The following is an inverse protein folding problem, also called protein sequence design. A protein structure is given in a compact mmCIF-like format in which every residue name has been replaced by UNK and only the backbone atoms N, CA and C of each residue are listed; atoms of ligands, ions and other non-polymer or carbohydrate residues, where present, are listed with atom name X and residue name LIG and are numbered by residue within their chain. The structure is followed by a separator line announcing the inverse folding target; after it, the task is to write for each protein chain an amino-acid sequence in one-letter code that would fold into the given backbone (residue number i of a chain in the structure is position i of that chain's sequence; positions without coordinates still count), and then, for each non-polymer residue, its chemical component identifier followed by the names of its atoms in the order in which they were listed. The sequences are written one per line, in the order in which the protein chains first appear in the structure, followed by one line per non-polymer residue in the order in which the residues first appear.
data_IF_453150918552
#
_entry.id   IF_453150918552
#
_cell.length_a   1.000
_cell.length_b   1.000
_cell.length_c   1.000
_cell.angle_alpha   90.00
_cell.angle_beta   90.00
_cell.angle_gamma   90.00
#
_symmetry.space_group_name_H-M   'P 1'
#
loop_
_entity.id
_entity.type
_entity.pdbx_description
1 polymer ?
#
# COMPACT_ATOMS: atom_id res chain seq x y z
N UNK A 1 4.88 13.54 -18.38
CA UNK A 1 6.14 13.66 -18.68
C UNK A 1 6.19 11.90 -17.83
N UNK A 2 7.12 10.99 -18.41
CA UNK A 2 7.12 9.27 -17.95
C UNK A 2 7.95 9.37 -16.85
N UNK A 3 6.73 8.57 -16.02
CA UNK A 3 8.28 8.12 -14.69
C UNK A 3 8.58 6.66 -15.09
N UNK A 4 9.65 6.79 -15.35
CA UNK A 4 10.68 5.74 -15.46
C UNK A 4 10.61 4.99 -13.70
N UNK A 5 10.25 3.63 -13.76
CA UNK A 5 10.16 2.84 -12.93
C UNK A 5 11.78 2.79 -12.20
N UNK A 6 12.74 3.13 -11.38
CA UNK A 6 13.99 2.98 -11.09
C UNK A 6 13.59 1.00 -10.69
N UNK A 7 14.78 0.44 -11.86
CA UNK A 7 14.67 -0.93 -10.95
C UNK A 7 15.69 -0.81 -9.57
N UNK A 8 15.20 -2.04 -9.02
CA UNK A 8 15.88 -2.00 -7.98
C UNK A 8 16.82 -3.41 -7.46
N UNK A 9 17.85 -3.57 -6.79
CA UNK A 9 18.57 -4.51 -6.87
C UNK A 9 18.89 -5.39 -5.54
N UNK A 10 19.31 -6.46 -4.84
CA UNK A 10 18.87 -6.98 -3.59
C UNK A 10 20.30 -8.00 -3.68
N UNK A 11 21.05 -7.52 -2.19
CA UNK A 11 22.18 -8.13 -2.18
C UNK A 11 22.38 -8.29 -0.26
N UNK A 12 22.72 -9.15 0.01
CA UNK A 12 23.17 -9.12 1.75
C UNK A 12 24.87 -8.40 2.30
N UNK A 13 24.18 -8.48 3.13
CA UNK A 13 25.68 -7.52 4.03
C UNK A 13 26.42 -8.33 3.94
N UNK A 14 28.00 -8.16 3.97
CA UNK A 14 28.89 -9.61 3.90
C UNK A 14 29.43 -9.82 5.31
N UNK A 15 28.94 -8.81 6.46
CA UNK A 15 28.95 -8.85 7.59
C UNK A 15 28.02 -9.81 8.49
N UNK A 16 26.88 -8.86 8.43
CA UNK A 16 25.62 -9.31 9.66
C UNK A 16 24.51 -10.24 8.25
N UNK A 17 24.70 -10.04 7.13
CA UNK A 17 23.74 -11.10 6.32
C UNK A 17 22.35 -10.88 6.21
N UNK A 18 22.25 -9.31 6.55
CA UNK A 18 21.09 -8.30 6.62
C UNK A 18 20.69 -8.47 5.02
N UNK A 19 19.77 -8.58 4.57
CA UNK A 19 19.25 -8.57 2.92
C UNK A 19 18.95 -6.89 2.84
N UNK A 20 19.40 -6.86 1.85
CA UNK A 20 19.41 -4.95 1.57
C UNK A 20 19.22 -4.69 0.19
N UNK A 21 17.96 -3.64 -0.15
CA UNK A 21 17.61 -3.55 -1.43
C UNK A 21 17.77 -2.41 -1.95
N UNK A 22 18.21 -1.51 -2.58
CA UNK A 22 18.74 -0.19 -3.42
C UNK A 22 18.70 0.12 -4.50
N UNK A 23 17.72 1.16 -5.13
CA UNK A 23 17.92 1.68 -6.40
C UNK A 23 18.90 1.07 -7.46
N UNK A 24 19.00 0.98 -8.31
CA UNK A 24 20.20 0.55 -9.66
C UNK A 24 20.95 1.83 -9.92
N UNK A 25 20.52 2.71 -9.42
CA UNK A 25 21.53 4.19 -9.66
C UNK A 25 22.77 4.10 -8.33
N UNK A 26 22.50 3.33 -7.28
CA UNK A 26 23.17 3.22 -6.41
C UNK A 26 24.18 1.90 -6.30
N UNK A 27 24.33 1.33 -7.63
CA UNK A 27 25.39 0.14 -7.52
C UNK A 27 26.92 1.03 -7.53
N UNK A 28 27.80 0.35 -7.28
CA UNK A 28 29.19 0.66 -6.75
C UNK A 28 29.23 1.60 -5.69
N UNK A 29 27.83 2.48 -5.35
CA UNK A 29 28.45 2.97 -4.25
C UNK A 29 28.35 2.75 -2.61
N UNK A 30 29.35 3.40 -1.68
CA UNK A 30 29.84 3.04 -0.11
C UNK A 30 28.87 3.61 0.41
N UNK A 31 28.56 2.94 1.48
CA UNK A 31 27.26 3.44 2.63
C UNK A 31 27.30 2.32 4.22
N UNK A 32 27.25 2.89 5.02
CA UNK A 32 27.25 2.22 5.94
C UNK A 32 25.83 1.15 6.22
N UNK A 33 25.87 -0.14 6.28
CA UNK A 33 24.98 -1.24 6.60
C UNK A 33 24.11 -0.41 7.49
N UNK A 34 22.46 -0.49 7.43
CA UNK A 34 21.66 -0.10 8.13
C UNK A 34 21.62 -0.58 9.70
N UNK A 35 21.87 -2.20 9.22
CA UNK A 35 21.94 -3.42 10.66
C UNK A 35 23.15 -3.56 11.12
N UNK A 36 23.95 -2.93 10.91
CA UNK A 36 25.49 -3.33 11.88
C UNK A 36 26.42 -2.64 11.46
N UNK A 37 26.17 -1.30 10.83
CA UNK A 37 27.01 -0.04 10.32
C UNK A 37 27.99 -0.49 9.69
N UNK A 38 28.66 -1.37 9.44
CA UNK A 38 29.92 -1.48 8.96
C UNK A 38 29.91 -1.30 7.01
N UNK A 39 30.89 -0.46 6.72
CA UNK A 39 31.13 -0.07 5.75
C UNK A 39 30.69 -1.01 4.38
N UNK A 40 29.78 -1.06 3.54
CA UNK A 40 29.53 -1.50 1.75
C UNK A 40 30.09 -1.44 1.64
N UNK A 41 30.03 -1.79 0.12
CA UNK A 41 30.04 -1.45 -1.25
C UNK A 41 28.59 -2.28 -2.01
N UNK A 42 27.73 -1.41 -2.28
CA UNK A 42 27.16 -2.07 -3.45
C UNK A 42 27.46 -2.71 -4.81
N UNK A 43 26.88 -3.76 -4.53
CA UNK A 43 27.81 -4.72 -6.37
C UNK A 43 27.15 -4.19 -7.36
N UNK A 44 27.77 -3.99 -8.56
CA UNK A 44 27.80 -3.91 -9.97
C UNK A 44 26.90 -4.54 -10.40
N UNK A 45 25.49 -3.89 -11.09
CA UNK A 45 24.69 -5.21 -11.38
C UNK A 45 25.27 -5.65 -13.13
N UNK A 46 26.04 -7.37 -12.57
CA UNK A 46 25.84 -7.49 -14.26
C UNK A 46 24.84 -8.17 -15.25
N UNK A 47 24.87 -7.16 -15.89
CA UNK A 47 23.41 -7.65 -16.72
C UNK A 47 23.89 -8.85 -17.42
N UNK A 48 23.38 -9.86 -17.21
CA UNK A 48 23.10 -10.95 -17.62
C UNK A 48 23.84 -10.87 -19.17
N UNK A 49 24.53 -11.21 -19.96
CA UNK A 49 25.01 -11.74 -21.09
C UNK A 49 24.76 -13.14 -20.94
N UNK A 50 23.86 -13.91 -21.56
CA UNK A 50 23.59 -14.92 -21.81
C UNK A 50 24.83 -15.98 -21.75
N UNK A 51 24.74 -17.18 -21.77
CA UNK A 51 25.75 -18.12 -22.25
C UNK A 51 25.33 -18.83 -23.46
N UNK A 52 26.95 -18.58 -24.27
CA UNK A 52 26.28 -19.02 -25.14
C UNK A 52 27.88 -20.23 -25.46
N UNK A 53 27.03 -21.35 -25.78
CA UNK A 53 28.01 -22.73 -25.62
C UNK A 53 29.40 -22.36 -26.24
N UNK A 54 30.64 -23.29 -26.09
CA UNK A 54 32.03 -23.49 -25.91
C UNK A 54 32.57 -24.78 -25.56
N UNK A 55 33.01 -25.70 -26.14
CA UNK A 55 33.14 -27.29 -26.17
C UNK A 55 34.52 -27.59 -25.21
N UNK A 56 34.56 -28.87 -24.70
CA UNK A 56 36.17 -29.49 -24.59
C UNK A 56 36.80 -29.33 -23.60
N UNK A 57 37.44 -29.64 -22.48
CA UNK A 57 37.14 -31.07 -22.46
C UNK A 57 38.13 -31.27 -21.11
N UNK A 58 38.19 -32.27 -20.01
CA UNK A 58 39.53 -33.48 -20.25
C UNK A 58 39.08 -34.32 -18.70
N UNK A 59 38.83 -35.48 -18.81
CA UNK A 59 38.83 -36.83 -17.37
C UNK A 59 39.83 -36.66 -16.37
N UNK A 60 39.10 -36.86 -15.59
CA UNK A 60 40.04 -38.42 -14.67
C UNK A 60 38.59 -38.86 -13.63
N UNK A 61 38.56 -39.52 -13.97
CA UNK A 61 38.55 -41.46 -12.89
C UNK A 61 38.35 -41.20 -10.91
N UNK A 62 37.24 -41.73 -10.64
CA UNK A 62 36.87 -42.59 -9.70
C UNK A 62 37.85 -43.74 -9.58
N UNK A 63 37.79 -44.31 -8.12
CA UNK A 63 36.82 -44.21 -7.19
C UNK A 63 37.95 -44.62 -5.82
N UNK A 64 37.37 -44.98 -4.66
CA UNK A 64 37.22 -45.50 -3.85
C UNK A 64 36.34 -44.99 -2.06
N UNK A 65 35.17 -45.69 -1.76
CA UNK A 65 34.86 -46.86 -0.84
C UNK A 65 35.69 -46.91 0.61
N UNK A 66 34.74 -46.89 1.70
CA UNK A 66 35.03 -47.62 2.91
C UNK A 66 35.79 -47.27 4.15
N UNK A 67 35.21 -46.82 5.32
CA UNK A 67 34.98 -46.82 6.47
C UNK A 67 34.36 -46.63 7.33
N UNK A 68 34.09 -47.48 8.36
CA UNK A 68 33.10 -48.17 9.36
C UNK A 68 33.48 -47.53 10.17
N UNK A 69 32.11 -47.13 11.57
CA UNK A 69 32.04 -47.51 13.00
C UNK A 69 32.01 -45.68 13.67
N UNK A 70 31.16 -45.75 14.89
CA UNK A 70 30.58 -46.65 15.99
C UNK A 70 29.45 -45.73 16.51
N UNK A 71 28.32 -46.01 16.82
CA UNK A 71 27.76 -46.44 17.87
C UNK A 71 27.82 -45.82 19.17
N UNK A 72 26.83 -44.38 20.11
CA UNK A 72 25.88 -45.35 20.54
C UNK A 72 25.48 -44.17 21.54
N UNK A 73 24.32 -43.98 22.55
CA UNK A 73 22.82 -44.77 22.74
C UNK A 73 21.85 -43.65 22.29
N UNK A 74 20.19 -44.65 22.17
CA UNK A 74 18.93 -44.39 22.59
C UNK A 74 18.96 -43.39 23.80
N UNK A 75 18.10 -42.46 24.13
CA UNK A 75 16.97 -42.96 25.04
C UNK A 75 15.62 -41.98 24.75
N UNK A 76 14.65 -43.39 24.81
CA UNK A 76 13.30 -42.98 24.27
C UNK A 76 12.45 -42.78 25.82
N UNK A 77 11.26 -41.88 25.75
CA UNK A 77 10.40 -42.17 26.32
C UNK A 77 8.80 -41.34 25.35
N UNK A 78 7.94 -42.06 25.41
CA UNK A 78 6.66 -41.86 24.96
C UNK A 78 5.73 -41.80 26.20
N UNK A 79 4.70 -41.15 26.72
CA UNK A 79 3.41 -41.62 27.39
C UNK A 79 2.83 -39.78 26.76
N UNK A 80 1.91 -39.08 26.15
CA UNK A 80 0.29 -39.74 26.09
C UNK A 80 -0.08 -38.70 27.54
N UNK A 81 -1.15 -37.60 27.08
CA UNK A 81 -2.39 -37.41 27.31
C UNK A 81 -2.64 -36.88 29.07
N UNK A 82 -3.07 -36.26 29.28
CA UNK A 82 -4.05 -35.72 30.12
C UNK A 82 -4.00 -33.98 30.36
N UNK A 83 -5.63 -33.21 29.58
CA UNK A 83 -5.83 -31.80 30.38
C UNK A 83 -5.59 -31.25 31.30
N UNK A 84 -5.46 -29.98 31.33
CA UNK A 84 -5.03 -29.01 32.74
C UNK A 84 -5.09 -27.93 32.11
N UNK A 85 -6.46 -27.32 32.49
CA UNK A 85 -6.46 -26.44 33.30
C UNK A 85 -5.99 -25.11 33.82
N UNK A 86 -6.57 -23.46 33.04
CA UNK A 86 -5.47 -22.50 33.21
C UNK A 86 -5.60 -22.21 34.11
N UNK A 87 -6.18 -22.13 35.15
CA UNK A 87 -6.58 -21.47 36.75
C UNK A 87 -5.18 -21.70 37.92
N UNK A 88 -4.25 -21.03 37.60
CA UNK A 88 -3.42 -21.09 39.16
C UNK A 88 -1.99 -20.54 39.20
N UNK A 89 -2.10 -18.79 38.74
CA UNK A 89 -0.96 -18.19 38.78
C UNK A 89 -1.26 -16.56 38.62
N UNK A 90 -1.83 -16.61 39.69
CA UNK A 90 -1.69 -15.36 40.72
C UNK A 90 -2.25 -15.19 41.73
N UNK A 91 -1.18 -15.44 43.29
CA UNK A 91 -1.33 -15.58 44.52
C UNK A 91 0.50 -15.55 44.85
N UNK A 92 0.49 -14.18 45.55
CA UNK A 92 1.75 -14.02 46.36
C UNK A 92 2.72 -13.42 45.76
N UNK A 93 3.36 -12.89 45.80
CA UNK A 93 4.05 -12.33 46.80
C UNK A 93 4.20 -10.75 47.19
N UNK A 94 4.17 -10.35 48.24
CA UNK A 94 4.33 -8.98 49.04
C UNK A 94 5.74 -8.66 49.00
N UNK A 95 6.03 -7.19 49.27
CA UNK A 95 7.05 -6.56 50.09
C UNK A 95 8.51 -6.53 49.34
N UNK A 96 9.00 -6.03 48.69
CA UNK A 96 10.58 -5.06 49.41
C UNK A 96 10.62 -3.47 49.46
N UNK A 97 10.92 -3.26 50.32
CA UNK A 97 10.98 -1.36 51.32
C UNK A 97 11.92 -0.47 49.67
N UNK A 98 11.41 0.63 49.07
CA UNK A 98 11.95 1.54 48.38
C UNK A 98 12.88 2.63 49.16
N UNK A 99 13.83 2.22 49.02
CA UNK A 99 14.42 3.28 49.73
C UNK A 99 15.16 5.09 48.91
N UNK A 100 14.50 5.69 49.96
CA UNK A 100 14.25 7.33 49.60
C UNK A 100 15.66 7.79 49.37
N UNK A 101 16.46 7.73 48.63
CA UNK A 101 17.21 9.29 48.00
C UNK A 101 18.29 8.80 47.17
N UNK A 102 18.39 9.33 45.80
CA UNK A 102 19.41 9.68 44.92
C UNK A 102 20.30 10.64 45.12
N UNK A 103 21.59 10.57 45.81
CA UNK A 103 22.09 11.95 45.59
C UNK A 103 22.72 12.66 44.02
N UNK A 104 22.17 13.91 43.76
CA UNK A 104 22.30 13.93 42.00
C UNK A 104 24.46 13.80 42.00
N UNK A 105 24.93 13.89 41.07
CA UNK A 105 25.97 13.96 41.11
C UNK A 105 26.44 14.97 39.93
N UNK A 106 27.07 15.84 40.05
CA UNK A 106 27.15 17.34 39.34
C UNK A 106 28.01 17.24 37.70
N UNK A 107 26.81 18.40 36.89
CA UNK A 107 27.35 17.91 35.44
C UNK A 107 28.42 18.89 35.58
N UNK A 108 29.30 18.22 34.09
CA UNK A 108 30.18 18.78 33.85
C UNK A 108 30.08 19.44 32.47
N UNK A 109 30.10 21.23 32.73
CA UNK A 109 30.18 22.05 31.76
C UNK A 109 30.53 22.35 30.98
N UNK A 110 30.78 21.65 29.66
CA UNK A 110 31.38 21.45 28.34
C UNK A 110 31.28 23.06 27.31
N UNK A 111 32.49 23.71 27.35
CA UNK A 111 32.79 24.94 26.94
C UNK A 111 33.30 24.54 25.51
N UNK A 112 32.66 24.93 24.21
CA UNK A 112 32.91 25.12 22.68
C UNK A 112 32.00 26.33 22.14
N UNK A 113 32.32 27.24 22.43
CA UNK A 113 32.09 28.43 21.30
C UNK A 113 33.12 29.50 21.02
N UNK A 114 33.32 29.22 19.61
CA UNK A 114 33.93 29.66 18.51
C UNK A 114 34.57 29.67 17.22
N UNK A 115 33.69 28.35 16.72
CA UNK A 115 34.03 27.84 15.80
C UNK A 115 33.19 28.20 14.35
N UNK A 116 32.08 28.57 14.68
CA UNK A 116 30.80 28.40 13.52
C UNK A 116 30.48 29.60 12.92
N UNK A 117 31.50 30.97 13.22
CA UNK A 117 31.11 32.36 12.29
C UNK A 117 31.59 32.20 10.85
N UNK A 118 32.80 31.46 10.90
CA UNK A 118 33.36 31.40 9.35
C UNK A 118 32.50 30.96 8.59
N UNK A 119 32.32 29.70 8.85
CA UNK A 119 31.27 29.09 8.00
C UNK A 119 29.91 29.60 7.15
N UNK A 120 29.43 30.39 7.68
CA UNK A 120 28.06 30.94 7.34
C UNK A 120 27.87 32.03 6.54
N UNK A 121 29.41 32.86 6.30
CA UNK A 121 29.38 33.95 5.60
C UNK A 121 29.98 33.52 4.22
N UNK A 122 30.45 32.21 4.18
CA UNK A 122 30.68 31.53 2.78
C UNK A 122 29.08 31.51 1.96
N UNK A 123 28.68 30.65 2.76
CA UNK A 123 27.30 30.30 2.31
C UNK A 123 26.41 31.30 1.56
N UNK A 124 26.45 32.52 1.98
CA UNK A 124 25.27 33.66 1.87
C UNK A 124 26.01 34.48 -0.12
N UNK A 125 27.36 34.11 0.51
CA UNK A 125 27.86 35.23 -1.37
C UNK A 125 27.48 33.67 -1.88
N UNK A 126 27.69 32.57 -2.12
CA UNK A 126 27.26 31.11 -3.56
C UNK A 126 25.74 31.69 -3.72
N UNK A 127 24.64 31.89 -3.00
CA UNK A 127 23.09 32.41 -2.87
C UNK A 127 22.77 33.29 -4.22
N UNK A 128 23.64 34.75 -3.41
CA UNK A 128 23.83 36.00 -3.91
C UNK A 128 24.25 35.87 -5.54
N UNK A 129 25.17 34.63 -5.81
CA UNK A 129 25.97 34.98 -6.91
C UNK A 129 25.29 34.14 -7.82
N UNK A 130 24.49 33.14 -7.42
CA UNK A 130 23.16 32.19 -8.61
C UNK A 130 22.47 32.49 -8.78
N UNK A 131 21.63 33.65 -7.68
CA UNK A 131 20.94 34.54 -8.05
C UNK A 131 20.81 35.53 -9.20
N UNK A 132 22.03 36.05 -9.54
CA UNK A 132 22.59 37.19 -10.28
C UNK A 132 23.05 36.63 -11.47
N UNK A 133 22.98 35.45 -11.73
CA UNK A 133 23.58 34.39 -12.88
C UNK A 133 22.15 34.13 -13.34
N UNK A 134 21.35 33.75 -12.64
CA UNK A 134 19.68 33.57 -13.30
C UNK A 134 18.88 34.60 -13.32
N UNK A 135 19.14 35.76 -13.10
CA UNK A 135 18.68 37.24 -13.32
C UNK A 135 19.22 37.53 -14.76
N UNK A 136 20.51 36.89 -14.85
CA UNK A 136 20.90 37.53 -16.40
C UNK A 136 20.59 36.22 -17.32
N UNK A 137 20.35 35.25 -17.40
CA UNK A 137 19.71 34.75 -18.16
C UNK A 137 18.45 34.67 -18.48
N UNK A 138 17.53 35.43 -17.21
CA UNK A 138 16.36 35.11 -17.90
C UNK A 138 16.58 36.45 -18.79
N UNK A 139 16.56 37.44 -18.58
CA UNK A 139 17.11 38.51 -19.52
C UNK A 139 17.48 38.45 -20.64
N UNK A 140 18.17 37.47 -21.08
CA UNK A 140 18.97 36.71 -22.19
C UNK A 140 17.92 36.23 -23.67
N UNK A 141 16.79 36.43 -23.55
CA UNK A 141 16.05 35.43 -24.29
C UNK A 141 14.35 35.46 -24.75
N UNK A 142 14.35 37.06 -24.91
CA UNK A 142 13.20 37.86 -25.80
C UNK A 142 13.60 37.91 -27.52
N UNK A 143 13.55 36.86 -28.13
CA UNK A 143 13.46 36.89 -29.62
C UNK A 143 12.18 36.14 -30.18
N UNK A 144 11.28 36.65 -30.13
CA UNK A 144 10.52 37.16 -30.83
C UNK A 144 10.02 35.63 -32.17
N UNK A 145 9.30 34.65 -31.72
CA UNK A 145 8.65 33.36 -32.69
C UNK A 145 7.51 34.12 -33.19
N UNK A 146 7.78 34.36 -34.62
CA UNK A 146 6.53 34.52 -35.10
C UNK A 146 6.10 32.97 -35.53
N UNK A 147 4.63 32.96 -35.35
CA UNK A 147 3.78 32.00 -35.46
C UNK A 147 3.08 32.48 -37.12
N UNK A 148 3.62 31.13 -37.94
CA UNK A 148 2.55 30.76 -39.06
C UNK A 148 1.45 30.15 -38.81
N UNK A 149 0.38 30.37 -39.64
CA UNK A 149 -1.34 30.22 -39.77
C UNK A 149 -1.29 28.81 -40.30
N UNK A 150 -1.61 27.82 -39.41
CA UNK A 150 -1.70 26.67 -40.18
C UNK A 150 -3.24 26.37 -40.90
N UNK A 151 -2.95 25.89 -42.16
CA UNK A 151 -4.16 26.01 -42.90
C UNK A 151 -4.88 24.89 -43.11
N UNK A 152 -6.93 24.96 -42.55
CA UNK A 152 -7.25 23.57 -42.39
C UNK A 152 -7.64 23.52 -43.68
N UNK A 153 -7.75 22.29 -44.24
CA UNK A 153 -8.30 21.70 -45.23
C UNK A 153 -9.73 20.65 -44.56
N UNK A 154 -10.82 22.03 -44.87
CA UNK A 154 -12.20 21.40 -44.22
C UNK A 154 -12.45 20.38 -45.51
N UNK A 155 -13.06 19.04 -45.27
CA UNK A 155 -13.71 18.55 -46.22
C UNK A 155 -15.19 18.75 -46.14
N UNK A 156 -15.69 19.14 -47.03
CA UNK A 156 -17.52 19.33 -47.54
C UNK A 156 -18.24 18.49 -46.51
N UNK A 157 -19.66 18.41 -46.60
CA UNK A 157 -20.54 17.58 -46.21
C UNK A 157 -20.97 17.04 -47.26
N UNK A 158 -21.50 15.42 -47.70
CA UNK A 158 -22.15 14.75 -48.41
C UNK A 158 -23.77 14.82 -48.24
N UNK A 159 -24.56 15.90 -48.81
CA UNK A 159 -25.92 15.83 -48.80
C UNK A 159 -26.77 14.67 -49.65
N UNK A 160 -27.44 14.16 -48.66
CA UNK A 160 -28.38 12.74 -49.46
C UNK A 160 -30.12 13.34 -50.17
N UNK A 161 -29.75 13.41 -51.19
CA UNK A 161 -30.74 13.17 -52.31
C UNK A 161 -30.73 12.43 -53.71
N UNK A 162 -31.35 11.26 -54.01
CA UNK A 162 -31.95 10.62 -55.30
C UNK A 162 -32.97 9.30 -54.96
N UNK A 163 -34.20 9.85 -54.76
CA UNK A 163 -35.75 8.53 -54.54
C UNK A 163 -35.52 8.65 -56.29
N UNK A 164 -35.89 7.41 -56.81
CA UNK A 164 -37.00 6.52 -57.27
C UNK A 164 -36.60 5.92 -58.58
N UNK A 165 -37.03 4.94 -58.32
CA UNK A 165 -37.51 3.72 -59.93
C UNK A 165 -36.63 2.81 -60.30
N UNK A 166 -36.37 1.89 -60.58
CA UNK A 166 -37.37 1.20 -60.90
C UNK A 166 -37.54 -0.69 -60.91
N UNK A 167 -39.01 -0.72 -60.94
CA UNK A 167 -39.59 -2.33 -60.99
C UNK A 167 -38.92 -3.97 -60.37
N UNK A 168 -39.98 -4.17 -59.85
CA UNK A 168 -40.02 -5.74 -59.65
C UNK A 168 -40.10 -6.34 -60.92
N UNK A 169 -39.56 -7.99 -60.91
CA UNK A 169 -40.67 -8.58 -61.32
C UNK A 169 -40.80 -10.21 -60.41
N UNK A 170 -42.04 -10.93 -60.50
CA UNK A 170 -42.25 -11.92 -59.46
C UNK A 170 -42.16 -13.04 -60.43
N UNK A 171 -41.80 -13.92 -59.71
CA UNK A 171 -41.46 -15.68 -59.78
C UNK A 171 -40.93 -16.59 -60.62
N UNK A 172 -40.37 -17.27 -59.86
CA UNK A 172 -40.69 -18.73 -60.64
C UNK A 172 -39.89 -20.10 -60.14
N UNK A 173 -40.67 -21.12 -59.81
CA UNK A 173 -40.65 -22.46 -59.22
C UNK A 173 -39.38 -23.00 -59.21
N UNK A 174 -38.65 -23.43 -57.70
CA UNK A 174 -38.74 -25.14 -57.22
C UNK A 174 -37.59 -26.17 -58.34
N UNK A 175 -36.48 -25.98 -57.40
CA UNK A 175 -36.36 -27.44 -57.42
C UNK A 175 -35.28 -27.65 -56.15
N UNK A 176 -35.66 -29.10 -55.65
CA UNK A 176 -34.43 -29.49 -54.57
C UNK A 176 -33.75 -30.73 -54.73
N UNK A 177 -32.53 -30.18 -54.44
CA UNK A 177 -31.18 -31.66 -54.76
C UNK A 177 -30.90 -31.53 -53.24
N UNK A 178 -30.77 -32.90 -52.30
CA UNK A 178 -30.20 -32.83 -51.09
C UNK A 178 -28.42 -32.68 -51.25
N UNK A 179 -27.86 -31.93 -50.02
CA UNK A 179 -26.77 -33.13 -49.45
C UNK A 179 -26.73 -32.46 -48.90
N UNK A 180 -25.94 -33.14 -47.06
CA UNK A 180 -25.25 -32.92 -46.17
C UNK A 180 -25.16 -32.28 -44.59
N UNK A 181 -25.76 -32.55 -43.49
CA UNK A 181 -25.46 -31.58 -42.64
C UNK A 181 -24.31 -31.39 -41.96
N UNK A 182 -23.70 -30.31 -41.55
CA UNK A 182 -22.23 -30.28 -40.88
C UNK A 182 -22.79 -28.75 -40.47
N UNK A 183 -22.23 -29.22 -38.88
CA UNK A 183 -21.96 -27.73 -37.86
C UNK A 183 -22.79 -26.30 -37.98
N UNK A 184 -23.78 -26.39 -37.13
CA UNK A 184 -24.57 -25.49 -36.72
C UNK A 184 -23.51 -25.20 -35.70
N UNK A 185 -22.35 -24.39 -35.21
CA UNK A 185 -21.64 -24.07 -33.99
C UNK A 185 -22.82 -23.07 -33.20
N UNK A 186 -23.09 -24.23 -32.09
CA UNK A 186 -23.25 -23.61 -31.26
C UNK A 186 -22.34 -22.31 -30.83
N UNK A 187 -23.26 -21.42 -31.05
CA UNK A 187 -22.63 -19.88 -30.37
C UNK A 187 -22.76 -20.70 -28.45
N UNK A 188 -21.95 -20.56 -27.87
CA UNK A 188 -21.70 -20.99 -26.87
C UNK A 188 -21.68 -19.41 -26.08
N UNK A 189 -22.49 -19.19 -25.79
CA UNK A 189 -22.15 -17.54 -25.25
C UNK A 189 -22.16 -17.60 -23.96
N UNK A 190 -20.42 -17.85 -23.26
CA UNK A 190 -19.95 -17.79 -21.72
C UNK A 190 -21.12 -17.25 -21.07
N UNK A 191 -22.08 -18.44 -20.18
CA UNK A 191 -22.39 -18.56 -19.34
C UNK A 191 -21.89 -17.21 -17.90
N UNK A 192 -21.33 -15.87 -18.13
CA UNK A 192 -20.74 -15.41 -17.11
C UNK A 192 -21.38 -15.85 -15.61
N UNK A 193 -20.67 -16.50 -15.04
CA UNK A 193 -20.72 -16.82 -13.57
C UNK A 193 -20.57 -15.37 -12.98
N UNK A 194 -21.79 -14.88 -12.58
CA UNK A 194 -21.44 -13.57 -11.80
C UNK A 194 -21.33 -14.06 -10.39
N UNK A 195 -20.30 -13.61 -9.72
CA UNK A 195 -19.76 -13.99 -8.18
C UNK A 195 -21.05 -13.22 -7.13
N UNK A 196 -21.34 -14.14 -6.32
CA UNK A 196 -22.78 -13.56 -5.32
C UNK A 196 -22.32 -12.10 -4.61
N UNK A 197 -20.67 -11.95 -4.41
CA UNK A 197 -20.36 -10.98 -3.69
C UNK A 197 -20.61 -9.90 -5.08
N UNK A 198 -20.09 -9.91 -6.20
CA UNK A 198 -20.66 -8.69 -7.31
C UNK A 198 -21.49 -8.74 -7.32
N UNK A 199 -22.62 -9.08 -7.58
CA UNK A 199 -24.21 -9.12 -7.04
C UNK A 199 -25.07 -8.21 -5.75
N UNK A 200 -23.83 -8.69 -4.79
CA UNK A 200 -24.00 -7.60 -3.67
C UNK A 200 -23.40 -6.89 -3.60
N UNK A 201 -22.38 -6.19 -4.02
CA UNK A 201 -21.55 -5.19 -4.64
C UNK A 201 -22.38 -4.22 -5.29
N UNK A 202 -23.36 -4.73 -6.09
CA UNK A 202 -24.29 -3.94 -7.34
C UNK A 202 -25.38 -3.19 -6.92
N UNK A 203 -26.45 -4.26 -5.82
CA UNK A 203 -27.09 -4.31 -5.26
C UNK A 203 -26.69 -3.56 -3.77
N UNK A 204 -25.82 -2.81 -3.32
CA UNK A 204 -25.35 -2.31 -2.30
C UNK A 204 -25.13 -1.06 -3.08
N UNK A 205 -24.58 -0.18 -4.15
CA UNK A 205 -24.24 0.45 -5.27
C UNK A 205 -25.86 1.57 -5.82
N UNK A 206 -26.28 0.42 -6.01
CA UNK A 206 -27.48 1.07 -6.68
C UNK A 206 -28.26 1.19 -5.21
N UNK A 207 -28.91 0.58 -4.34
CA UNK A 207 -29.80 0.80 -3.01
C UNK A 207 -29.82 3.01 -3.26
N UNK A 208 -31.54 2.47 -3.16
CA UNK A 208 -31.59 4.24 -3.30
C UNK A 208 -32.53 4.69 -2.00
N UNK A 209 -32.26 3.75 -1.15
CA UNK A 209 -32.58 4.57 0.10
C UNK A 209 -31.63 4.02 1.44
N UNK A 210 -31.88 4.16 2.76
CA UNK A 210 -31.44 3.73 3.82
C UNK A 210 -31.33 2.07 4.11
N UNK A 211 -32.35 1.66 4.00
CA UNK A 211 -32.65 0.11 4.31
C UNK A 211 -31.95 -0.62 3.54
N UNK A 212 -32.68 -0.45 1.98
CA UNK A 212 -31.16 -1.03 0.87
C UNK A 212 -30.26 -1.09 1.49
N UNK A 213 -29.93 -0.04 1.59
CA UNK A 213 -27.96 0.05 1.97
C UNK A 213 -27.73 -0.68 2.79
N UNK A 214 -28.31 -0.97 3.83
CA UNK A 214 -27.61 -1.06 5.33
C UNK A 214 -27.87 -2.41 5.13
N UNK A 215 -28.56 -3.43 4.46
CA UNK A 215 -29.12 -4.95 4.41
C UNK A 215 -27.88 -5.32 4.03
N UNK A 216 -26.72 -4.75 3.18
CA UNK A 216 -25.36 -5.36 2.43
C UNK A 216 -24.57 -4.43 2.78
N UNK A 217 -24.08 -4.31 4.26
CA UNK A 217 -23.26 -3.43 5.19
C UNK A 217 -22.97 -4.37 6.37
N UNK A 218 -21.83 -4.78 5.85
CA UNK A 218 -20.78 -5.69 6.92
C UNK A 218 -21.14 -4.74 8.82
N UNK A 219 -21.52 -5.77 9.24
CA UNK A 219 -22.03 -5.17 10.76
C UNK A 219 -22.68 -3.93 10.94
N UNK A 220 -23.48 -3.81 10.05
CA UNK A 220 -24.75 -2.66 9.89
C UNK A 220 -25.47 -2.59 11.14
N UNK A 221 -25.50 -3.45 12.14
CA UNK A 221 -26.61 -3.02 13.28
C UNK A 221 -25.35 -2.07 13.93
N UNK A 222 -24.25 -2.25 14.41
CA UNK A 222 -23.41 -1.65 15.10
C UNK A 222 -22.92 -0.51 14.37
N UNK A 223 -22.86 -0.41 13.26
CA UNK A 223 -22.67 1.28 12.52
C UNK A 223 -23.55 1.79 12.23
N UNK A 224 -24.94 1.26 12.33
CA UNK A 224 -26.27 2.20 12.18
C UNK A 224 -26.67 3.42 12.43
N UNK A 225 -25.55 4.19 13.73
CA UNK A 225 -25.93 5.38 14.42
C UNK A 225 -24.61 6.35 13.02
N UNK A 226 -23.70 5.64 13.11
CA UNK A 226 -22.75 6.29 12.18
C UNK A 226 -23.46 6.63 10.54
N UNK A 227 -23.98 5.54 10.37
CA UNK A 227 -24.43 5.65 8.86
C UNK A 227 -25.54 6.50 8.65
N UNK A 228 -26.41 6.70 9.81
CA UNK A 228 -27.62 7.89 9.85
C UNK A 228 -27.28 8.91 9.78
N UNK A 229 -26.21 9.64 10.86
CA UNK A 229 -25.52 10.62 10.66
C UNK A 229 -24.69 11.12 9.55
N UNK A 230 -23.95 10.27 8.56
CA UNK A 230 -23.17 10.79 7.73
C UNK A 230 -24.39 10.71 6.65
N UNK A 231 -25.38 9.69 6.49
CA UNK A 231 -26.41 10.59 5.35
C UNK A 231 -27.27 11.27 5.56
N UNK A 232 -27.61 12.18 6.50
CA UNK A 232 -28.34 13.22 6.80
C UNK A 232 -28.22 14.46 5.98
N UNK A 233 -26.16 14.45 5.55
CA UNK A 233 -25.59 15.25 4.60
C UNK A 233 -25.28 15.01 3.42
N UNK A 234 -25.34 13.65 3.44
CA UNK A 234 -24.67 12.95 2.23
C UNK A 234 -25.73 12.17 1.34
N UNK A 235 -26.09 12.30 -0.09
CA UNK A 235 -26.82 11.39 -0.92
C UNK A 235 -26.66 9.84 -0.43
N UNK A 236 -27.39 9.26 -0.45
CA UNK A 236 -27.73 7.58 -0.45
C UNK A 236 -27.12 7.40 -1.93
N UNK A 237 -27.73 7.26 -3.00
CA UNK A 237 -27.35 7.52 -4.27
C UNK A 237 -26.21 7.38 -4.78
N UNK A 238 -25.43 6.63 -5.28
CA UNK A 238 -24.14 6.88 -6.16
C UNK A 238 -24.04 6.97 -7.85
N UNK A 239 -23.84 8.63 -8.11
CA UNK A 239 -24.15 8.56 -9.39
C UNK A 239 -23.20 7.61 -10.16
N UNK A 240 -23.10 7.15 -11.48
CA UNK A 240 -22.34 6.56 -12.08
C UNK A 240 -21.24 5.61 -11.96
N UNK A 241 -21.77 4.71 -11.14
CA UNK A 241 -20.46 3.66 -10.07
C UNK A 241 -20.54 2.72 -11.12
N UNK A 242 -19.30 2.28 -11.10
CA UNK A 242 -18.45 1.23 -12.56
C UNK A 242 -17.79 0.14 -11.39
N UNK A 243 -18.12 -0.82 -11.98
CA UNK A 243 -17.70 -2.13 -11.25
C UNK A 243 -16.10 -2.96 -11.79
N UNK A 244 -15.05 -2.17 -11.53
CA UNK A 244 -13.91 -2.55 -12.85
C UNK A 244 -13.58 -4.17 -11.99
N UNK A 245 -13.78 -5.26 -12.96
CA UNK A 245 -13.66 -6.63 -12.60
C UNK A 245 -12.30 -6.77 -12.55
N UNK A 246 -11.76 -7.49 -11.64
CA UNK A 246 -10.70 -8.31 -11.70
C UNK A 246 -8.88 -7.62 -10.30
N UNK A 247 -9.23 -7.94 -9.45
CA UNK A 247 -7.82 -8.45 -8.60
C UNK A 247 -7.74 -9.38 -7.91
N UNK A 248 -6.94 -10.66 -8.22
CA UNK A 248 -6.59 -12.04 -7.87
C UNK A 248 -6.72 -12.20 -7.14
N UNK A 249 -7.97 -12.80 -6.70
CA UNK A 249 -8.25 -13.86 -5.46
C UNK A 249 -7.36 -15.14 -5.02
N UNK A 250 -6.57 -14.51 -4.35
CA UNK A 250 -5.55 -16.36 -3.67
C UNK A 250 -6.73 -16.41 -3.04
N UNK A 251 -6.99 -17.54 -3.78
CA UNK A 251 -8.36 -18.48 -3.39
C UNK A 251 -7.59 -19.69 -2.03
N UNK A 252 -7.83 -19.53 -0.96
CA UNK A 252 -7.63 -20.40 -0.44
C UNK A 252 -7.82 -22.35 -0.50
N UNK A 253 -6.66 -22.75 -0.41
CA UNK A 253 -7.11 -23.96 -1.25
C UNK A 253 -8.31 -25.00 -1.20
N UNK A 254 -9.53 -24.22 -0.66
CA UNK A 254 -10.80 -25.28 -0.95
C UNK A 254 -11.56 -23.96 -1.98
N UNK A 255 -11.30 -23.16 -2.59
CA UNK A 255 -12.30 -22.46 -3.53
C UNK A 255 -12.87 -21.37 -3.34
N UNK A 256 -12.85 -21.49 -1.87
CA UNK A 256 -13.85 -20.31 -1.46
C UNK A 256 -13.38 -19.62 -0.52
N UNK A 257 -12.67 -17.69 -0.96
CA UNK A 257 -12.32 -16.69 -0.31
C UNK A 257 -13.40 -16.31 0.26
N UNK A 258 -12.93 -16.46 1.86
CA UNK A 258 -13.89 -15.57 2.39
C UNK A 258 -14.28 -14.12 3.15
N UNK A 259 -13.45 -13.60 1.60
CA UNK A 259 -13.28 -12.10 1.68
C UNK A 259 -13.38 -11.75 -0.28
N UNK A 260 -13.68 -10.80 -0.61
CA UNK A 260 -13.61 -10.04 -1.91
C UNK A 260 -12.88 -8.68 -2.15
N UNK A 261 -12.27 -8.33 -2.92
CA UNK A 261 -11.90 -6.95 -3.40
C UNK A 261 -12.51 -6.72 -4.57
N UNK A 262 -13.41 -5.78 -5.49
CA UNK A 262 -13.79 -4.94 -5.97
C UNK A 262 -12.95 -3.87 -6.44
N UNK A 263 -12.62 -3.18 -7.59
CA UNK A 263 -12.20 -2.00 -7.82
C UNK A 263 -13.22 -1.66 -8.46
N UNK A 264 -13.62 -0.20 -7.81
CA UNK A 264 -14.79 0.50 -7.70
C UNK A 264 -14.43 1.97 -8.96
N UNK A 265 -15.03 2.42 -9.24
CA UNK A 265 -15.21 4.02 -9.67
C UNK A 265 -16.63 4.40 -9.57
N UNK A 266 -16.40 6.22 -9.37
CA UNK A 266 -17.78 6.92 -9.52
C UNK A 266 -17.60 8.62 -9.87
N UNK A 267 -18.74 8.76 -10.05
CA UNK A 267 -18.39 10.08 -10.28
C UNK A 267 -17.65 10.95 -9.43
N UNK A 268 -17.92 10.80 -7.74
CA UNK A 268 -17.38 11.55 -7.17
C UNK A 268 -15.68 11.24 -7.08
N UNK A 269 -15.37 9.66 -7.32
CA UNK A 269 -13.82 9.54 -7.24
C UNK A 269 -13.72 8.86 -8.87
N UNK A 270 -13.41 9.38 -9.52
CA UNK A 270 -13.00 8.64 -10.97
C UNK A 270 -11.99 7.86 -11.10
N UNK A 271 -10.70 7.99 -9.98
CA UNK A 271 -9.83 7.26 -9.76
C UNK A 271 -10.10 5.13 -9.69
N UNK A 272 -9.73 4.53 -9.83
CA UNK A 272 -10.18 3.18 -9.15
C UNK A 272 -10.09 2.90 -7.54
N UNK A 273 -10.81 2.25 -6.87
CA UNK A 273 -10.40 2.58 -5.44
C UNK A 273 -10.94 1.14 -4.75
N UNK A 274 -10.57 0.53 -3.91
CA UNK A 274 -10.96 -1.20 -3.88
C UNK A 274 -11.98 -1.30 -2.57
N UNK A 275 -12.49 -1.91 -3.38
CA UNK A 275 -14.17 -2.09 -2.10
C UNK A 275 -14.06 -3.46 -1.73
N UNK A 276 -14.71 -3.41 -0.18
CA UNK A 276 -13.91 -4.38 0.57
C UNK A 276 -15.24 -5.48 0.79
N UNK A 277 -15.45 -6.61 0.83
CA UNK A 277 -16.25 -7.65 1.20
C UNK A 277 -15.95 -8.44 1.34
N UNK A 278 -16.89 -9.16 2.85
CA UNK A 278 -16.89 -10.05 3.69
C UNK A 278 -18.15 -11.22 2.98
N UNK A 279 -17.91 -12.48 3.36
CA UNK A 279 -18.75 -13.64 3.31
C UNK A 279 -19.28 -13.70 4.87
N UNK A 280 -20.43 -13.20 5.09
CA UNK A 280 -20.44 -14.12 6.63
C UNK A 280 -21.57 -14.89 6.37
N UNK A 281 -21.90 -15.22 8.08
CA UNK A 281 -23.98 -16.16 7.87
C UNK A 281 -24.96 -15.74 7.08
N UNK A 282 -24.91 -14.46 7.13
CA UNK A 282 -25.95 -13.26 6.45
C UNK A 282 -25.44 -12.99 4.63
N UNK A 283 -24.68 -14.02 4.57
CA UNK A 283 -24.20 -14.00 3.11
C UNK A 283 -22.82 -12.86 2.79
N UNK A 284 -22.69 -12.31 1.70
CA UNK A 284 -21.70 -11.71 0.90
C UNK A 284 -22.48 -9.82 1.68
N UNK A 285 -21.11 -9.13 2.76
CA UNK A 285 -20.98 -7.76 3.08
C UNK A 285 -20.03 -6.61 2.54
N UNK A 286 -20.48 -5.61 2.34
CA UNK A 286 -19.50 -4.43 2.65
C UNK A 286 -19.34 -3.55 3.19
N UNK A 287 -17.66 -3.53 3.40
CA UNK A 287 -17.18 -2.79 4.42
C UNK A 287 -17.17 -1.48 4.23
N UNK A 288 -18.68 -0.55 5.00
CA UNK A 288 -19.36 0.74 4.54
C UNK A 288 -17.97 2.10 4.74
N UNK A 289 -17.20 1.59 6.32
CA UNK A 289 -16.41 2.76 6.23
C UNK A 289 -15.35 2.64 5.66
N UNK A 290 -15.09 1.51 4.89
CA UNK A 290 -13.85 2.13 3.89
C UNK A 290 -14.17 2.28 2.59
N UNK A 291 -15.73 1.90 2.71
CA UNK A 291 -16.25 2.55 0.89
C UNK A 291 -16.29 4.16 1.07
N UNK A 292 -16.67 4.25 1.72
CA UNK A 292 -17.18 6.03 2.13
C UNK A 292 -15.86 6.58 2.32
N UNK A 293 -14.65 6.46 2.85
CA UNK A 293 -13.54 6.93 3.26
C UNK A 293 -12.51 6.88 1.77
N UNK A 294 -12.66 6.06 0.93
CA UNK A 294 -11.94 6.13 -0.51
C UNK A 294 -12.59 6.68 -1.64
N UNK A 295 -14.47 6.36 -1.67
CA UNK A 295 -14.49 7.58 -2.63
C UNK A 295 -14.71 8.67 -2.29
N UNK A 296 -15.00 9.04 -0.91
CA UNK A 296 -13.79 10.47 -0.56
C UNK A 296 -12.80 11.06 -0.79
N UNK A 297 -11.83 10.46 -0.88
CA UNK A 297 -10.34 10.50 -0.13
C UNK A 297 -10.31 10.84 0.61
N UNK A 298 -11.13 10.61 1.54
CA UNK A 298 -10.45 10.90 3.11
C UNK A 298 -9.66 11.01 3.95
N UNK A 299 -8.70 9.76 3.81
CA UNK A 299 -7.16 10.23 4.39
C UNK A 299 -6.75 11.11 3.16
N UNK A 300 -6.76 11.33 2.10
CA UNK A 300 -5.66 11.92 1.28
C UNK A 300 -6.23 13.95 1.57
N UNK A 301 -7.59 14.33 1.77
CA UNK A 301 -7.86 15.27 2.43
C UNK A 301 -7.43 15.60 3.96
N UNK A 302 -6.82 14.55 4.77
CA UNK A 302 -6.53 14.85 5.86
C UNK A 302 -5.07 14.77 6.47
N UNK A 303 -4.41 14.17 4.93
CA UNK A 303 -3.28 14.72 4.55
C UNK A 303 -2.85 16.18 4.09
N UNK A 304 -3.74 16.56 3.57
CA UNK A 304 -3.30 17.98 3.10
C UNK A 304 -3.53 18.97 3.83
N UNK A 305 -4.26 19.25 4.94
CA UNK A 305 -4.29 20.34 5.89
C UNK A 305 -4.40 19.77 7.18
N UNK A 306 -3.83 20.54 8.03
CA UNK A 306 -3.60 20.21 9.69
C UNK A 306 -5.54 20.29 10.55
N UNK A 307 -5.73 19.43 10.75
CA UNK A 307 -6.94 19.14 11.46
C UNK A 307 -6.89 18.89 12.92
N UNK A 308 -8.24 19.64 13.46
CA UNK A 308 -7.62 19.51 15.32
C UNK A 308 -8.08 18.23 16.00
N UNK A 309 -9.13 17.84 15.30
CA UNK A 309 -9.88 16.22 15.37
C UNK A 309 -8.78 15.10 15.10
N UNK A 310 -9.24 13.89 15.73
CA UNK A 310 -8.79 12.75 15.48
C UNK A 310 -9.04 12.25 14.96
N UNK A 311 -8.67 11.04 13.87
CA UNK A 311 -10.10 10.03 12.97
C UNK A 311 -9.16 8.98 12.42
N UNK A 312 -10.07 7.70 12.13
CA UNK A 312 -9.49 6.54 11.89
C UNK A 312 -9.88 6.31 10.48
N UNK A 313 -8.62 5.88 10.05
CA UNK A 313 -8.30 5.49 8.57
C UNK A 313 -7.54 4.30 8.19
N UNK A 314 -8.21 3.83 6.99
CA UNK A 314 -8.07 3.08 6.33
C UNK A 314 -6.43 3.05 5.53
N UNK A 315 -5.42 2.63 5.66
CA UNK A 315 -4.14 3.16 5.04
C UNK A 315 -3.42 2.07 4.35
N UNK A 316 -2.69 2.22 3.32
CA UNK A 316 -1.71 1.68 3.05
C UNK A 316 -0.57 2.12 3.83
N UNK A 317 -0.04 1.14 4.24
CA UNK A 317 1.09 1.77 5.36
C UNK A 317 2.60 0.83 5.15
N UNK A 318 3.86 1.95 5.35
CA UNK A 318 5.41 1.25 5.02
C UNK A 318 6.23 1.56 6.20
N UNK A 319 6.68 1.21 6.57
CA UNK A 319 7.83 1.59 7.34
C UNK A 319 8.99 2.37 6.62
N UNK A 320 9.38 3.75 7.18
CA UNK A 320 10.21 4.43 6.97
C UNK A 320 10.89 4.90 7.66
N UNK A 321 12.43 5.44 6.53
CA UNK A 321 12.72 6.58 7.29
C UNK A 321 12.78 7.63 7.15
N UNK A 322 12.46 8.78 7.90
CA UNK A 322 12.72 10.35 7.64
C UNK A 322 13.92 10.74 8.12
N UNK A 323 14.19 11.41 7.17
CA UNK A 323 15.35 12.88 7.59
C UNK A 323 15.35 13.64 7.16
N UNK A 324 14.30 14.62 7.36
CA UNK A 324 13.47 16.09 7.54
C UNK A 324 13.60 16.81 8.41
N UNK A 325 13.59 17.89 8.55
CA UNK A 325 13.98 18.93 10.17
C UNK A 325 12.74 19.57 10.55
N UNK A 326 11.36 18.89 9.68
CA UNK A 326 9.91 19.57 10.36
C UNK A 326 9.79 18.66 12.06
N UNK A 327 10.26 17.77 12.04
CA UNK A 327 9.79 17.26 12.80
C UNK A 327 10.28 17.26 14.30
N UNK A 328 10.12 17.91 15.34
CA UNK A 328 11.02 18.07 16.87
C UNK A 328 10.81 16.28 17.27
N UNK A 329 12.57 16.11 17.97
CA UNK A 329 12.77 15.25 18.68
C UNK A 329 12.90 13.74 17.87
N UNK A 330 13.16 13.70 17.21
CA UNK A 330 13.03 12.59 15.48
C UNK A 330 13.97 11.33 16.31
N UNK A 331 15.15 11.46 16.91
CA UNK A 331 15.08 10.22 17.46
C UNK A 331 14.67 9.68 18.53
N UNK A 332 13.71 10.33 19.16
CA UNK A 332 12.40 9.45 20.08
C UNK A 332 11.11 9.15 19.14
N UNK A 333 11.49 9.22 17.97
CA UNK A 333 10.27 8.89 17.20
C UNK A 333 10.75 7.20 16.33
N UNK A 334 10.07 6.43 15.67
CA UNK A 334 9.64 5.77 14.73
C UNK A 334 8.81 6.29 13.40
N UNK A 335 8.70 5.98 12.33
CA UNK A 335 8.23 6.74 10.90
C UNK A 335 7.56 5.62 10.21
N UNK A 336 6.14 5.63 9.54
CA UNK A 336 5.70 5.19 8.37
C UNK A 336 5.40 6.06 7.72
N UNK A 337 5.30 5.68 6.30
CA UNK A 337 4.99 6.43 5.61
C UNK A 337 3.35 5.55 5.16
N UNK A 338 2.27 6.24 4.94
CA UNK A 338 1.08 6.30 4.63
C UNK A 338 0.53 6.92 3.38
N UNK A 339 -0.44 6.20 2.31
CA UNK A 339 -1.14 6.72 1.39
C UNK A 339 -2.79 6.21 1.92
N UNK A 340 -3.37 6.97 1.17
CA UNK A 340 -4.53 5.98 0.57
C UNK A 340 -4.32 4.85 -0.21
N UNK A 341 -5.42 4.10 -0.21
CA UNK A 341 -5.19 2.73 -1.03
C UNK A 341 -6.25 3.29 -2.55
N UNK A 342 -5.91 4.15 -2.78
CA UNK A 342 -5.86 4.97 -4.02
C UNK A 342 -4.88 5.49 -4.92
N UNK A 343 -4.64 5.73 -5.88
CA UNK A 343 -3.51 6.62 -6.22
C UNK A 343 -3.60 7.86 -5.13
N UNK A 344 -2.61 8.62 -4.66
CA UNK A 344 -2.47 9.88 -4.15
C UNK A 344 -1.22 10.05 -3.25
N UNK A 345 -1.03 10.74 -2.60
CA UNK A 345 0.07 11.71 -1.96
C UNK A 345 0.58 10.30 -0.77
N UNK A 346 2.02 10.14 -0.49
CA UNK A 346 2.15 9.87 0.54
C UNK A 346 3.00 10.94 1.66
N UNK A 347 2.60 10.47 2.70
CA UNK A 347 2.88 11.54 3.86
C UNK A 347 3.47 10.67 5.07
N UNK A 348 4.27 11.09 5.94
CA UNK A 348 5.20 10.56 6.92
C UNK A 348 4.38 10.97 8.11
N UNK A 349 4.02 9.75 9.14
CA UNK A 349 3.79 9.70 10.18
C UNK A 349 4.20 9.41 11.14
N UNK A 350 4.17 9.57 12.32
CA UNK A 350 4.98 9.21 13.44
C UNK A 350 4.39 8.32 14.92
N UNK A 351 5.01 7.64 15.37
CA UNK A 351 4.64 7.42 16.90
C UNK A 351 6.01 7.41 17.75
N UNK A 352 6.00 7.59 19.03
CA UNK A 352 6.70 7.54 20.20
C UNK A 352 7.63 5.94 20.05
N UNK A 353 8.92 6.02 20.26
CA UNK A 353 9.68 4.88 19.81
C UNK A 353 9.53 4.22 21.12
N UNK A 354 9.67 4.53 22.17
CA UNK A 354 8.91 4.11 23.32
C UNK A 354 7.36 3.36 23.68
N UNK A 355 6.41 3.40 22.62
CA UNK A 355 5.41 3.21 22.57
C UNK A 355 5.32 1.46 22.31
N UNK A 356 4.09 1.28 22.60
CA UNK A 356 3.72 -0.01 22.32
C UNK A 356 3.30 -0.46 20.64
N UNK A 357 3.15 1.22 19.82
CA UNK A 357 2.87 1.07 18.79
C UNK A 357 3.96 0.76 18.17
N UNK A 358 5.31 1.51 18.66
CA UNK A 358 6.75 0.86 17.93
C UNK A 358 7.18 -0.71 18.88
N UNK A 359 6.58 -1.36 19.30
CA UNK A 359 6.79 -2.41 19.88
C UNK A 359 5.90 -3.52 19.11
N UNK A 360 4.75 -3.52 18.91
CA UNK A 360 4.00 -4.09 17.96
C UNK A 360 3.96 -4.05 16.18
N UNK A 361 4.88 -2.51 15.71
CA UNK A 361 5.71 -2.64 14.26
C UNK A 361 6.45 -3.11 14.27
N UNK A 362 7.58 -4.05 15.18
CA UNK A 362 8.61 -4.36 15.07
C UNK A 362 9.08 -5.43 15.10
N UNK A 363 7.57 -6.07 15.00
CA UNK A 363 7.04 -7.54 15.97
C UNK A 363 6.30 -7.92 14.59
N UNK A 364 5.15 -7.08 13.89
CA UNK A 364 4.00 -7.29 13.07
C UNK A 364 4.29 -6.93 11.65
N UNK A 365 5.44 -5.75 11.37
CA UNK A 365 5.67 -4.69 10.36
C UNK A 365 7.32 -5.40 9.57
N UNK A 366 7.43 -5.82 8.97
CA UNK A 366 8.74 -6.00 8.33
C UNK A 366 9.17 -4.58 7.48
N UNK A 367 10.50 -4.46 7.21
CA UNK A 367 10.93 -3.36 6.07
C UNK A 367 10.67 -3.76 4.91
N UNK A 368 10.03 -2.23 4.02
CA UNK A 368 10.14 -2.83 2.76
C UNK A 368 8.80 -3.63 2.36
N UNK A 369 7.67 -3.77 3.50
CA UNK A 369 6.50 -4.19 2.51
C UNK A 369 5.52 -3.60 2.99
N UNK A 370 4.56 -3.75 2.34
CA UNK A 370 3.20 -3.27 2.69
C UNK A 370 2.06 -3.37 3.54
N UNK A 371 1.88 -2.66 4.08
CA UNK A 371 0.69 -3.14 5.47
C UNK A 371 -0.61 -2.33 5.07
N UNK A 372 -1.95 -3.23 5.18
CA UNK A 372 -3.13 -2.50 5.31
C UNK A 372 -3.92 -2.05 6.37
N UNK A 373 -3.65 -1.63 7.93
CA UNK A 373 -3.57 -1.72 8.90
C UNK A 373 -5.22 -0.02 8.36
N UNK A 374 -5.83 -0.44 10.09
CA UNK A 374 -6.62 0.81 10.11
C UNK A 374 -6.13 1.66 11.52
N UNK A 375 -5.96 2.68 11.36
CA UNK A 375 -5.02 3.24 12.50
C UNK A 375 -6.04 4.82 12.45
N UNK A 376 -5.42 5.36 13.84
CA UNK A 376 -6.46 6.29 14.33
C UNK A 376 -5.35 7.18 14.29
N UNK A 377 -5.43 9.05 13.86
CA UNK A 377 -4.18 9.49 13.80
C UNK A 377 -4.63 10.83 13.78
N UNK A 378 -4.07 11.53 14.36
CA UNK A 378 -3.91 12.91 15.09
C UNK A 378 -3.10 14.10 14.42
N UNK A 379 -3.24 15.44 13.67
CA UNK A 379 -2.41 16.20 13.99
C UNK A 379 -1.58 16.60 15.37
N UNK A 380 -0.52 16.79 15.56
CA UNK A 380 0.36 17.26 16.35
C UNK A 380 0.79 18.94 15.58
N UNK A 381 0.57 20.24 16.34
CA UNK A 381 1.06 20.87 16.52
C UNK A 381 1.90 21.80 18.15
N UNK A 382 3.05 21.86 17.56
CA UNK A 382 4.24 22.12 18.67
C UNK A 382 3.90 24.01 18.66
N UNK A 383 4.35 23.81 19.99
CA UNK A 383 4.48 25.78 20.39
C UNK A 383 5.56 26.61 19.31
N UNK A 384 6.48 25.45 19.17
CA UNK A 384 7.72 26.02 17.68
C UNK A 384 7.07 26.58 16.61
N UNK A 385 5.49 25.38 16.55
CA UNK A 385 4.97 26.26 14.86
C UNK A 385 4.71 24.59 13.88
N UNK A 386 5.71 23.84 14.62
CA UNK A 386 6.24 22.74 13.63
C UNK A 386 4.96 21.77 13.83
N UNK A 387 4.21 21.14 12.65
CA UNK A 387 3.07 20.04 12.40
C UNK A 387 3.47 18.75 11.97
N UNK A 388 3.08 17.69 12.57
CA UNK A 388 3.67 16.82 11.67
C UNK A 388 2.05 15.55 12.31
N UNK A 389 2.33 14.62 11.75
CA UNK A 389 1.05 13.77 12.11
C UNK A 389 1.68 12.75 12.91
N UNK A 390 1.06 11.97 13.79
CA UNK A 390 0.89 11.06 15.06
C UNK A 390 -0.18 9.57 14.76
N UNK A 391 0.46 7.95 14.71
CA UNK A 391 -0.20 7.06 14.99
C UNK A 391 -0.26 7.30 16.06
N UNK A 392 -2.16 7.21 16.74
CA UNK A 392 -2.20 7.68 18.02
C UNK A 392 -2.60 5.55 18.57
N UNK A 393 -3.02 5.36 17.43
CA UNK A 393 -3.83 3.92 17.50
C UNK A 393 -3.40 3.38 16.33
N UNK A 394 -3.12 1.98 16.26
CA UNK A 394 -3.20 0.71 15.52
C UNK A 394 -4.72 -0.22 15.61
N UNK A 395 -6.06 0.60 15.17
CA UNK A 395 -6.90 -0.42 15.32
C UNK A 395 -7.03 -1.95 14.98
N UNK A 396 -6.54 -2.57 14.42
CA UNK A 396 -6.49 -3.54 13.26
C UNK A 396 -5.19 -3.95 12.45
N UNK A 397 -4.56 -4.65 12.59
CA UNK A 397 -3.64 -5.04 11.50
C UNK A 397 -3.81 -5.16 9.88
N UNK A 398 -5.19 -5.07 9.68
CA UNK A 398 -5.55 -5.59 8.34
C UNK A 398 -7.16 -5.53 8.09
N UNK A 399 -7.21 -4.82 7.19
CA UNK A 399 -8.60 -4.74 6.82
C UNK A 399 -9.84 -5.84 6.82
N UNK A 400 -9.16 -6.82 7.13
CA UNK A 400 -9.85 -8.23 7.37
C UNK A 400 -10.25 -8.50 8.75
N UNK A 401 -12.15 -8.62 8.75
CA UNK A 401 -12.46 -9.05 10.28
C UNK A 401 -11.71 -10.14 10.71
N UNK A 402 -11.53 -10.49 11.76
CA UNK A 402 -11.20 -12.11 12.24
C UNK A 402 -10.33 -12.17 13.75
N UNK A 403 -10.91 -13.04 14.17
CA UNK A 403 -10.43 -13.60 15.70
C UNK A 403 -9.20 -13.33 15.93
N UNK A 404 -8.47 -13.94 14.93
CA UNK A 404 -6.57 -13.93 15.17
C UNK A 404 -6.17 -12.71 14.93
N UNK A 405 -6.39 -11.17 14.65
CA UNK A 405 -5.92 -9.84 14.91
C UNK A 405 -5.40 -9.91 16.16
N UNK A 406 -4.20 -9.16 16.19
CA UNK A 406 -3.41 -8.67 17.39
C UNK A 406 -4.43 -7.66 18.07
N UNK A 407 -5.07 -7.55 19.39
CA UNK A 407 -5.56 -6.44 19.95
C UNK A 407 -5.43 -5.31 19.85
N UNK A 408 -6.35 -4.17 19.13
CA UNK A 408 -6.14 -2.96 19.33
C UNK A 408 -5.04 -2.00 19.92
N UNK A 409 -4.07 -1.37 19.69
CA UNK A 409 -2.51 -1.24 19.89
C UNK A 409 -2.52 0.49 19.70
N UNK A 410 -2.94 1.19 21.54
CA UNK A 410 -2.87 2.53 21.66
C UNK A 410 -1.65 2.91 22.10
N UNK A 411 -1.22 3.89 21.77
CA UNK A 411 -0.06 4.80 21.76
C UNK A 411 0.75 4.70 23.67
N UNK A 412 -0.77 5.45 24.12
CA UNK A 412 -0.92 5.15 25.73
C UNK A 412 -1.02 3.60 25.93
N UNK A 413 0.27 2.87 27.33
CA UNK A 413 0.19 1.82 27.71
C UNK A 413 1.05 1.54 29.15
#
# INVERSE_FOLDING_TARGET
MQLTSDSVITFHCPKCNAKLRIPTKLTGIEGPCPSCKTKITAPLSEQNSSPDQGDSSLDNDSPNEIIRKKVSPQKKHTTASAGESLDDIFSENRNTEVDLNPIPKPYRKNNKRTANKIIFTASISIIILSAFFAHKLWKGNEQEIQREPISFNIVAPIDPETISSVASPQNDKVDQTNTDPINKEGVITPIIQIDAAHLTLEKFLKASNLNERTRHILNSEKLLPQIIEYYKENSITIEEAVILSNTSNTALSSGDSYFRIFQVTTKQQEEPFPVYLENTESGWKVSWSSFIQFNENALGKFLQNYQSEEMTFYTKLERAHFFGSGVPQIGSKICFKIQPPIQGDEEFVFAARDSKIAEFSEKEFEWGEEYFPIVRLKWIKTEDGHQFIEITEIEQKTWRSGQSQPSTVTSTG
#
